data_IF_574834858851
#
_entry.id   IF_574834858851
#
_cell.length_a   1.000
_cell.length_b   1.000
_cell.length_c   1.000
_cell.angle_alpha   90.00
_cell.angle_beta   90.00
_cell.angle_gamma   90.00
#
_symmetry.space_group_name_H-M   'P 1'
#
loop_
_entity.id
_entity.type
_entity.pdbx_description
1 polymer ?
#
# COMPACT_ATOMS: atom_id res chain seq x y z
N UNK A 1 -5.92 -6.81 -13.43
CA UNK A 1 -5.02 -5.16 -13.94
C UNK A 1 -3.74 -4.73 -13.40
N UNK A 2 -3.94 -4.51 -12.03
CA UNK A 2 -3.05 -4.28 -11.12
C UNK A 2 -2.44 -5.63 -9.88
N UNK A 3 -3.61 -6.58 -9.74
CA UNK A 3 -3.04 -7.68 -8.82
C UNK A 3 -2.76 -9.03 -9.77
N UNK A 4 -2.38 -8.63 -11.31
CA UNK A 4 -1.67 -9.62 -12.15
C UNK A 4 -0.43 -8.88 -12.29
N UNK A 5 -0.23 -8.12 -12.38
CA UNK A 5 1.30 -7.34 -11.96
C UNK A 5 1.85 -7.92 -10.75
N UNK A 6 1.16 -7.86 -9.82
CA UNK A 6 1.69 -8.59 -8.63
C UNK A 6 2.12 -10.15 -8.37
N UNK A 7 1.56 -10.80 -9.29
CA UNK A 7 1.66 -11.96 -10.00
C UNK A 7 2.48 -12.35 -10.69
N UNK A 8 2.71 -11.68 -11.69
CA UNK A 8 3.79 -11.73 -12.83
C UNK A 8 5.28 -10.99 -12.10
N UNK A 9 5.47 -11.10 -11.25
CA UNK A 9 6.91 -10.58 -10.63
C UNK A 9 7.15 -9.09 -10.34
N UNK A 10 6.41 -8.18 -10.77
CA UNK A 10 6.88 -6.36 -10.41
C UNK A 10 7.54 -6.52 -9.17
N UNK A 11 8.66 -6.11 -9.20
CA UNK A 11 9.58 -6.01 -7.96
C UNK A 11 8.88 -4.49 -7.47
N UNK A 12 7.91 -3.22 -7.85
CA UNK A 12 7.33 -1.85 -7.28
C UNK A 12 6.36 -2.54 -8.18
N UNK A 13 4.74 -1.82 -7.78
CA UNK A 13 3.85 -0.99 -8.50
C UNK A 13 3.26 0.35 -7.99
N UNK A 14 3.47 0.74 -9.02
CA UNK A 14 3.09 2.62 -9.02
C UNK A 14 1.62 2.91 -9.21
N UNK A 15 0.99 3.50 -8.13
CA UNK A 15 -0.46 3.62 -8.33
C UNK A 15 -1.42 2.46 -8.22
N UNK A 16 -0.80 1.75 -7.47
CA UNK A 16 -1.64 0.15 -7.45
C UNK A 16 -3.05 0.45 -6.70
N UNK A 17 -4.41 -0.05 -7.38
CA UNK A 17 -5.81 -0.12 -7.39
C UNK A 17 -5.93 -1.46 -6.95
N UNK A 18 -6.99 -1.62 -5.92
CA UNK A 18 -7.11 -3.07 -5.55
C UNK A 18 -8.70 -2.92 -5.00
N UNK A 19 -9.43 -3.79 -5.23
CA UNK A 19 -11.00 -3.28 -4.88
C UNK A 19 -11.01 -5.13 -3.85
N UNK A 20 -11.80 -5.12 -3.27
CA UNK A 20 -12.12 -6.22 -2.35
C UNK A 20 -13.45 -5.57 -1.14
N UNK A 21 -14.52 -6.60 -1.22
CA UNK A 21 -15.72 -6.22 -0.47
C UNK A 21 -16.60 -5.02 -0.85
N UNK A 22 -16.26 -4.46 -2.29
CA UNK A 22 -17.08 -3.61 -2.95
C UNK A 22 -16.11 -2.58 -2.53
N UNK A 23 -14.97 -2.09 -1.73
CA UNK A 23 -13.87 -1.14 -1.71
C UNK A 23 -12.63 -0.94 -2.64
N UNK A 24 -12.50 -0.14 -3.06
CA UNK A 24 -11.47 0.13 -3.82
C UNK A 24 -10.51 1.14 -3.12
N UNK A 25 -9.45 0.59 -2.95
CA UNK A 25 -8.22 0.89 -2.46
C UNK A 25 -6.69 1.59 -3.68
N UNK A 26 -6.49 2.86 -3.47
CA UNK A 26 -5.47 3.14 -4.49
C UNK A 26 -4.47 3.71 -3.57
N UNK A 27 -3.09 3.19 -3.98
CA UNK A 27 -1.78 2.86 -2.77
C UNK A 27 -0.76 4.05 -3.96
N UNK A 28 0.01 4.82 -3.18
CA UNK A 28 0.98 5.10 -3.97
C UNK A 28 2.25 4.16 -4.64
N UNK A 29 2.30 3.59 -3.81
CA UNK A 29 4.06 3.08 -4.64
C UNK A 29 3.41 1.37 -3.18
N UNK A 30 3.69 0.54 -4.21
CA UNK A 30 3.54 -0.66 -3.24
C UNK A 30 5.04 -1.51 -3.60
N UNK A 31 5.99 -2.14 -2.72
CA UNK A 31 7.09 -2.59 -2.87
C UNK A 31 7.52 -4.34 -2.74
N UNK A 32 7.79 -5.08 -3.88
CA UNK A 32 7.74 -6.21 -3.20
C UNK A 32 8.82 -6.71 -2.79
N UNK A 33 8.67 -7.14 -1.26
CA UNK A 33 10.50 -7.48 -0.63
C UNK A 33 10.53 -8.92 -0.87
N UNK A 34 11.48 -9.47 -0.87
CA UNK A 34 12.42 -10.37 -0.88
C UNK A 34 11.77 -11.86 -0.06
N UNK A 35 11.05 -11.69 0.78
CA UNK A 35 10.16 -12.40 1.72
C UNK A 35 9.09 -12.94 0.82
N UNK A 36 8.76 -12.31 0.06
CA UNK A 36 7.19 -12.37 -0.52
C UNK A 36 5.99 -11.25 -0.36
N UNK A 37 6.27 -10.51 1.01
CA UNK A 37 5.64 -9.53 1.71
C UNK A 37 5.64 -8.24 0.85
N UNK A 38 5.03 -7.52 1.00
CA UNK A 38 4.76 -5.79 0.39
C UNK A 38 4.79 -4.73 1.38
N UNK A 39 5.25 -3.68 1.22
CA UNK A 39 5.64 -2.41 1.70
C UNK A 39 4.99 -2.07 1.16
N UNK A 40 3.46 -1.02 1.76
CA UNK A 40 3.03 0.26 1.54
C UNK A 40 4.08 1.42 1.91
N UNK A 41 4.32 1.96 1.07
CA UNK A 41 4.65 3.26 0.86
C UNK A 41 3.52 4.58 0.24
N UNK A 42 3.20 5.23 1.32
CA UNK A 42 2.54 6.98 0.82
C UNK A 42 2.94 7.88 0.40
N UNK A 43 3.26 8.53 -0.38
CA UNK A 43 3.92 9.70 -0.70
C UNK A 43 3.01 10.72 -0.32
N UNK A 44 3.35 11.13 1.13
CA UNK A 44 2.60 12.89 1.41
C UNK A 44 3.44 13.79 1.52
N UNK A 45 2.84 14.67 1.11
CA UNK A 45 3.29 16.14 1.10
C UNK A 45 3.39 16.67 2.27
N UNK A 46 2.86 16.51 3.66
CA UNK A 46 2.86 17.18 4.72
C UNK A 46 3.40 16.60 5.67
N UNK A 47 3.75 17.58 6.56
CA UNK A 47 4.49 17.01 7.93
C UNK A 47 4.05 16.30 9.02
N UNK A 48 2.73 16.10 8.98
CA UNK A 48 2.18 16.07 10.20
C UNK A 48 1.00 14.72 9.94
N UNK A 49 0.97 13.85 10.88
CA UNK A 49 0.48 12.22 10.83
C UNK A 49 -1.17 13.04 12.11
N UNK A 50 -2.26 13.34 10.97
CA UNK A 50 -3.61 13.32 11.48
C UNK A 50 -4.70 11.89 11.81
N UNK A 51 -5.01 12.46 12.75
CA UNK A 51 -6.05 10.83 12.93
C UNK A 51 -6.36 10.16 12.31
N UNK A 52 -7.01 11.36 10.72
CA UNK A 52 -7.53 10.52 10.04
C UNK A 52 -6.95 9.32 8.82
N UNK A 53 -5.62 9.54 8.88
CA UNK A 53 -5.09 8.61 8.05
C UNK A 53 -4.52 7.72 8.70
N UNK A 54 -5.03 7.31 9.97
CA UNK A 54 -5.05 5.69 10.54
C UNK A 54 -6.35 5.06 10.07
N UNK A 55 -7.48 5.77 9.70
CA UNK A 55 -8.30 5.52 9.16
C UNK A 55 -8.02 5.04 7.75
N UNK A 56 -7.55 5.96 6.91
CA UNK A 56 -7.15 5.45 5.67
C UNK A 56 -6.20 4.20 5.13
N UNK A 57 -5.33 3.98 5.87
CA UNK A 57 -4.51 2.99 6.21
C UNK A 57 -4.81 2.02 6.98
N UNK A 58 -5.78 2.23 7.57
CA UNK A 58 -6.19 0.81 7.92
C UNK A 58 -7.23 0.22 6.76
N UNK A 59 -8.68 0.65 6.09
CA UNK A 59 -8.90 0.88 5.36
C UNK A 59 -8.10 0.00 3.78
N UNK A 60 -7.07 0.67 3.36
CA UNK A 60 -6.29 0.37 2.36
C UNK A 60 -5.84 -1.30 2.82
N UNK A 61 -4.82 -0.76 3.93
CA UNK A 61 -4.54 -2.34 4.37
C UNK A 61 -5.72 -3.48 4.69
N UNK A 62 -6.57 -2.91 4.78
CA UNK A 62 -8.05 -4.31 4.81
C UNK A 62 -8.08 -4.42 3.20
N UNK A 63 -8.02 -3.86 2.12
CA UNK A 63 -8.38 -4.16 0.70
C UNK A 63 -7.14 -4.88 0.07
N UNK A 64 -5.99 -4.30 -0.15
CA UNK A 64 -4.71 -4.77 -0.16
C UNK A 64 -4.54 -6.39 0.63
N UNK A 65 -4.79 -6.58 1.91
CA UNK A 65 -4.92 -8.25 2.68
C UNK A 65 -5.99 -8.51 1.73
N UNK A 66 -7.03 -8.42 1.92
CA UNK A 66 -8.13 -8.96 0.72
C UNK A 66 -8.00 -9.26 -0.27
N UNK A 67 -7.36 -8.62 -1.05
CA UNK A 67 -6.74 -9.06 -2.62
C UNK A 67 -5.44 -9.91 -2.69
N UNK A 68 -5.30 -10.21 -1.18
CA UNK A 68 -4.46 -11.46 -1.58
C UNK A 68 -2.79 -11.06 -0.87
N UNK A 69 -2.39 -9.92 -1.14
CA UNK A 69 -0.95 -9.29 -0.27
C UNK A 69 -0.93 -9.43 0.76
N UNK A 70 0.36 -10.18 1.06
CA UNK A 70 0.70 -10.04 2.18
C UNK A 70 1.50 -8.69 2.51
N UNK A 71 0.88 -8.17 3.42
CA UNK A 71 1.71 -6.20 3.92
C UNK A 71 2.28 -6.78 4.92
N UNK A 72 3.40 -6.17 4.77
CA UNK A 72 4.69 -6.55 5.99
C UNK A 72 3.54 -5.59 6.91
N UNK A 73 3.80 -5.79 8.14
CA UNK A 73 2.97 -4.87 9.27
C UNK A 73 4.05 -3.53 9.40
N UNK A 74 3.93 -2.88 9.20
CA UNK A 74 4.39 -1.38 8.96
C UNK A 74 4.43 -0.77 10.46
N UNK A 75 5.18 -0.87 11.40
CA UNK A 75 6.03 0.32 12.16
C UNK A 75 5.90 1.07 11.39
N UNK A 76 5.35 2.58 11.14
CA UNK A 76 5.76 3.32 10.85
C UNK A 76 5.45 3.77 9.16
N UNK A 77 4.21 4.44 8.57
CA UNK A 77 4.23 5.29 7.55
C UNK A 77 5.86 5.70 7.28
N UNK A 78 6.47 5.44 6.06
CA UNK A 78 7.74 6.20 5.99
C UNK A 78 7.71 7.32 5.10
N UNK A 79 7.91 8.32 6.22
CA UNK A 79 7.51 9.68 5.59
C UNK A 79 9.22 10.39 4.84
N UNK A 80 9.08 9.47 3.65
CA UNK A 80 10.15 10.24 3.12
C UNK A 80 9.76 11.16 2.11
N UNK A 81 9.95 12.41 3.08
CA UNK A 81 10.22 13.87 2.49
C UNK A 81 10.91 13.66 1.40
N UNK A 82 10.21 13.62 0.24
CA UNK A 82 10.66 14.35 -0.67
C UNK A 82 11.18 15.88 -0.68
N UNK A 83 12.40 16.12 -0.39
CA UNK A 83 12.79 17.56 -0.66
C UNK A 83 14.03 17.48 -1.26
#
# INVERSE_FOLDING_TARGET
MTAELAEGGAGIIFEGAFVFAGLLARCDILKRNKDGTWDLIEAKGSTAVKEEHLRDVAAQRYVLEGSGLKLRKPCWCTWTIVS
#
